data_IF_759242340495
#
_entry.id   IF_759242340495
#
_cell.length_a   1.000
_cell.length_b   1.000
_cell.length_c   1.000
_cell.angle_alpha   90.00
_cell.angle_beta   90.00
_cell.angle_gamma   90.00
#
_symmetry.space_group_name_H-M   'P 1'
#
loop_
_entity.id
_entity.type
_entity.pdbx_description
1 polymer ?
#
# COMPACT_ATOMS: atom_id res chain seq x y z
N UNK A 1 -5.03 25.81 0.44
CA UNK A 1 -4.15 24.59 0.48
C UNK A 1 -4.06 23.38 -0.76
N UNK A 2 -3.02 23.91 -1.91
CA UNK A 2 -2.64 22.91 -2.78
C UNK A 2 -1.16 22.44 -2.32
N UNK A 3 -0.78 21.51 -2.11
CA UNK A 3 0.08 21.05 -2.55
C UNK A 3 0.00 19.64 -3.20
N UNK A 4 -0.08 20.28 -4.64
CA UNK A 4 -0.24 19.26 -5.87
C UNK A 4 0.37 20.18 -6.84
N UNK A 5 1.84 20.85 -6.87
CA UNK A 5 2.58 21.15 -8.31
C UNK A 5 3.51 20.04 -8.38
N UNK A 6 3.44 19.50 -9.33
CA UNK A 6 3.87 18.80 -10.39
C UNK A 6 4.13 17.18 -9.91
N UNK A 7 3.69 16.26 -9.71
CA UNK A 7 3.71 15.32 -10.22
C UNK A 7 3.58 14.48 -11.31
N UNK A 8 2.94 15.24 -11.95
CA UNK A 8 2.64 14.88 -13.70
C UNK A 8 3.97 14.68 -14.67
N UNK A 9 4.94 14.76 -13.90
CA UNK A 9 6.15 14.69 -14.93
C UNK A 9 7.11 13.69 -14.32
N UNK A 10 6.94 12.97 -12.85
CA UNK A 10 7.37 11.77 -12.22
C UNK A 10 7.30 10.44 -12.77
N UNK A 11 8.49 10.11 -13.09
CA UNK A 11 8.17 8.58 -13.44
C UNK A 11 7.19 7.57 -12.18
N UNK A 12 6.19 7.19 -12.89
CA UNK A 12 5.66 6.42 -11.71
C UNK A 12 6.59 5.07 -11.15
N UNK A 13 6.49 4.65 -10.21
CA UNK A 13 7.55 3.73 -9.67
C UNK A 13 7.09 2.10 -10.63
N UNK A 14 8.05 1.54 -10.99
CA UNK A 14 7.47 0.16 -11.28
C UNK A 14 7.44 -0.40 -10.40
N UNK A 15 8.04 -0.90 -9.56
CA UNK A 15 8.26 -1.44 -8.05
C UNK A 15 8.08 -0.96 -6.71
N UNK A 16 7.94 -1.69 -5.52
CA UNK A 16 7.37 -0.90 -4.06
C UNK A 16 7.67 -2.17 -3.54
N UNK A 17 8.50 -2.08 -2.50
CA UNK A 17 8.61 -2.79 -1.23
C UNK A 17 7.67 -2.70 -0.03
N UNK A 18 7.06 -2.92 0.45
CA UNK A 18 6.30 -2.71 1.15
C UNK A 18 6.41 -3.67 2.95
N UNK A 19 6.82 -2.78 4.23
CA UNK A 19 7.32 -2.87 4.90
C UNK A 19 6.20 -3.07 6.19
N UNK A 20 5.23 -4.31 6.38
CA UNK A 20 4.51 -4.48 7.91
C UNK A 20 5.11 -5.14 8.81
N UNK A 21 5.67 -4.57 9.69
CA UNK A 21 6.70 -5.17 10.96
C UNK A 21 6.02 -5.66 12.23
N UNK A 22 4.78 -4.74 12.35
CA UNK A 22 3.97 -5.21 13.40
C UNK A 22 3.20 -5.79 13.21
N UNK A 23 2.68 -6.39 12.34
CA UNK A 23 1.74 -7.54 11.64
C UNK A 23 1.53 -7.88 10.36
N UNK A 24 1.24 -8.89 10.06
CA UNK A 24 1.23 -9.47 8.51
C UNK A 24 0.19 -8.86 7.98
N UNK A 25 0.21 -8.45 6.52
CA UNK A 25 -1.37 -7.74 6.17
C UNK A 25 -2.02 -9.00 5.56
N UNK A 26 -1.45 -10.32 5.68
CA UNK A 26 -2.15 -11.65 5.33
C UNK A 26 -2.67 -11.89 6.90
N UNK A 27 -2.92 -11.32 7.68
CA UNK A 27 -3.35 -11.82 9.39
C UNK A 27 -4.66 -12.02 8.79
N UNK A 28 -5.66 -12.45 9.61
CA UNK A 28 -7.19 -12.18 9.79
C UNK A 28 -7.71 -10.67 10.45
N UNK A 29 -8.26 -9.93 9.74
CA UNK A 29 -8.58 -8.76 10.44
C UNK A 29 -9.46 -8.78 11.65
N UNK A 30 -9.39 -8.26 12.76
CA UNK A 30 -10.79 -7.91 14.13
C UNK A 30 -10.04 -9.27 15.19
N UNK A 31 -8.87 -9.48 14.72
CA UNK A 31 -7.92 -10.66 16.28
C UNK A 31 -6.93 -10.25 16.04
N UNK A 32 -6.22 -10.42 17.13
CA UNK A 32 -4.80 -9.88 17.98
C UNK A 32 -4.51 -8.86 17.50
N UNK A 33 -3.20 -8.66 16.69
CA UNK A 33 -2.82 -7.26 16.93
C UNK A 33 -3.37 -6.40 14.91
N UNK A 34 -4.17 -7.42 14.33
CA UNK A 34 -5.12 -7.51 13.17
C UNK A 34 -6.29 -6.87 13.08
N UNK A 35 -6.03 -5.82 12.27
CA UNK A 35 -6.83 -4.43 12.17
C UNK A 35 -6.57 -3.67 10.93
N UNK A 36 -7.46 -2.29 11.13
CA UNK A 36 -7.62 -1.59 9.71
C UNK A 36 -6.42 -1.45 9.02
N UNK A 37 -5.14 -1.47 9.58
CA UNK A 37 -3.92 -1.22 8.76
C UNK A 37 -3.34 -2.09 7.90
N UNK A 38 -3.87 -3.73 7.86
CA UNK A 38 -3.07 -4.87 7.64
C UNK A 38 -4.35 -4.86 6.25
N UNK A 39 -5.70 -4.56 6.57
CA UNK A 39 -6.49 -4.64 5.60
C UNK A 39 -6.37 -3.10 4.04
N UNK A 40 -5.46 -2.11 4.96
CA UNK A 40 -5.52 -1.25 4.14
C UNK A 40 -4.46 -1.62 3.35
N UNK A 41 -3.07 -1.83 4.32
CA UNK A 41 -1.65 -2.58 3.44
C UNK A 41 -2.37 -3.09 2.09
N UNK A 42 -2.58 -4.61 2.50
CA UNK A 42 -3.28 -5.41 1.49
C UNK A 42 -4.19 -4.78 0.61
N UNK A 43 -5.06 -4.19 0.75
CA UNK A 43 -6.22 -3.83 -0.14
C UNK A 43 -4.67 -2.74 -1.47
N UNK A 44 -4.15 -1.41 -0.59
CA UNK A 44 -3.38 -0.76 -1.20
C UNK A 44 -2.33 -1.20 -2.48
N UNK A 45 -1.77 -2.18 -1.48
CA UNK A 45 -0.79 -3.29 -2.53
C UNK A 45 -1.32 -4.08 -3.99
N UNK A 46 -2.94 -4.32 -3.61
CA UNK A 46 -3.70 -5.11 -4.60
C UNK A 46 -3.91 -4.43 -5.39
N UNK A 47 -4.23 -3.18 -5.18
CA UNK A 47 -4.80 -2.18 -6.49
C UNK A 47 -3.52 -1.42 -7.29
N UNK A 48 -2.79 -1.40 -6.50
CA UNK A 48 -1.20 -0.91 -7.08
C UNK A 48 -0.63 -1.85 -8.05
N UNK A 49 -0.82 -3.28 -7.82
CA UNK A 49 -0.20 -4.70 -8.60
C UNK A 49 -1.85 -4.21 -9.64
N UNK A 50 -2.34 -4.48 -9.65
CA UNK A 50 -3.70 -3.97 -10.85
C UNK A 50 -3.21 -3.00 -11.54
N UNK A 51 -2.84 -1.98 -11.33
CA UNK A 51 -2.19 -0.77 -11.74
C UNK A 51 -0.49 -0.90 -12.35
N UNK A 52 -0.39 -2.12 -12.34
CA UNK A 52 1.19 -2.46 -13.34
C UNK A 52 2.29 -2.07 -12.27
N UNK A 53 2.29 -1.89 -11.06
CA UNK A 53 3.08 -1.83 -10.34
C UNK A 53 3.34 -2.81 -9.28
N UNK A 54 4.92 -3.80 -9.34
CA UNK A 54 5.15 -4.87 -8.46
C UNK A 54 5.15 -4.31 -7.25
N UNK A 55 4.43 -5.14 -5.81
CA UNK A 55 4.54 -4.28 -4.78
C UNK A 55 4.82 -5.84 -3.82
#
# INVERSE_FOLDING_TARGET
>A
MRLATDLQGLPVPRRVAVLSVHTSPLAQPGTGDAGGMNVYVLQTSLELARRGVEV
#
